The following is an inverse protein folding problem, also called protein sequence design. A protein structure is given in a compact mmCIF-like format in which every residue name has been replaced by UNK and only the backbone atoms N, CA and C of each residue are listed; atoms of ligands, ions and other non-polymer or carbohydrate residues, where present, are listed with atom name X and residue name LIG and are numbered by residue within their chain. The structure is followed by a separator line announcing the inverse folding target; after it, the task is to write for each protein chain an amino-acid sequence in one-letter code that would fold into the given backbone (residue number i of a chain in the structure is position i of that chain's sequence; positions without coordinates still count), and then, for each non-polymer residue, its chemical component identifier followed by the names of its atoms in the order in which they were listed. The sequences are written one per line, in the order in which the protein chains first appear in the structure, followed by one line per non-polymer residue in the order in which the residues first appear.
data_IF_093420905388
#
_entry.id   IF_093420905388
#
_cell.length_a   1.000
_cell.length_b   1.000
_cell.length_c   1.000
_cell.angle_alpha   90.00
_cell.angle_beta   90.00
_cell.angle_gamma   90.00
#
_symmetry.space_group_name_H-M   'P 1'
#
loop_
_entity.id
_entity.type
_entity.pdbx_description
1 polymer ?
#
# COMPACT_ATOMS: atom_id res chain seq x y z
N UNK A 1 11.68 15.62 -25.66
CA UNK A 1 10.84 15.51 -24.42
C UNK A 1 10.53 14.04 -23.97
N UNK A 2 10.78 13.68 -23.13
CA UNK A 2 11.10 12.21 -22.65
C UNK A 2 9.57 12.07 -21.66
N UNK A 3 8.83 11.45 -21.95
CA UNK A 3 7.88 11.15 -21.22
C UNK A 3 8.15 9.60 -20.00
N UNK A 4 8.02 9.73 -18.62
CA UNK A 4 8.36 8.38 -17.77
C UNK A 4 6.84 8.01 -17.23
N UNK A 5 6.55 6.96 -17.42
CA UNK A 5 5.66 6.16 -16.39
C UNK A 5 5.75 5.88 -15.26
N UNK A 6 5.81 5.78 -14.13
CA UNK A 6 6.42 4.72 -13.21
C UNK A 6 4.68 4.54 -12.41
N UNK A 7 4.68 3.33 -12.54
CA UNK A 7 3.44 2.12 -11.47
C UNK A 7 4.25 1.44 -10.57
N UNK A 8 3.56 1.85 -9.10
CA UNK A 8 3.99 1.29 -7.72
C UNK A 8 2.62 0.49 -7.33
N UNK A 9 2.96 -0.91 -7.17
CA UNK A 9 2.00 -1.60 -6.25
C UNK A 9 2.42 -2.09 -5.18
N UNK A 10 1.29 -2.26 -3.81
CA UNK A 10 1.95 -2.16 -2.86
C UNK A 10 0.77 -3.17 -1.75
N UNK A 11 1.33 -4.32 -1.59
CA UNK A 11 -0.12 -5.16 -0.73
C UNK A 11 0.22 -5.04 0.58
N UNK A 12 -0.24 -4.97 1.49
CA UNK A 12 -0.42 -4.78 3.09
C UNK A 12 -0.85 -5.77 4.21
N UNK A 13 -0.47 -6.92 4.51
CA UNK A 13 -1.44 -8.40 5.27
C UNK A 13 -0.98 -7.91 6.50
N UNK A 14 -1.92 -7.41 7.87
CA UNK A 14 -1.81 -7.22 8.84
C UNK A 14 -2.43 -8.25 9.97
N UNK A 15 -2.15 -8.83 11.07
CA UNK A 15 -2.70 -9.83 11.82
C UNK A 15 -2.39 -9.24 13.22
N UNK A 16 -3.91 -9.27 13.81
CA UNK A 16 -3.54 -8.83 15.05
C UNK A 16 -4.78 -9.62 16.30
N UNK A 17 -4.04 -10.04 17.32
CA UNK A 17 -4.47 -10.93 18.35
C UNK A 17 -5.27 -10.05 19.53
N UNK A 18 -5.63 -10.14 20.46
CA UNK A 18 -6.35 -9.69 21.79
C UNK A 18 -7.58 -10.50 23.04
N UNK A 19 -6.73 -10.48 24.08
CA UNK A 19 -7.19 -11.02 24.94
C UNK A 19 -7.98 -9.77 25.98
N UNK A 20 -8.69 -10.16 26.42
CA UNK A 20 -9.76 -9.57 27.36
C UNK A 20 -10.35 -10.39 28.32
N UNK A 21 -10.50 -9.43 29.80
CA UNK A 21 -10.51 -10.21 30.69
C UNK A 21 -12.17 -10.77 30.96
N UNK A 22 -13.11 -11.20 30.25
CA UNK A 22 -13.58 -11.66 30.43
C UNK A 22 -14.07 -12.73 29.41
N UNK A 23 -12.63 -13.41 28.72
CA UNK A 23 -12.29 -14.35 28.17
C UNK A 23 -13.38 -14.61 26.83
N UNK A 24 -13.05 -13.02 25.72
CA UNK A 24 -13.72 -12.56 24.48
C UNK A 24 -11.99 -12.80 23.91
N UNK A 25 -11.96 -14.13 22.98
CA UNK A 25 -10.98 -13.90 22.06
C UNK A 25 -11.41 -13.34 20.53
N UNK A 26 -10.84 -11.98 20.04
CA UNK A 26 -11.13 -11.60 18.48
C UNK A 26 -9.97 -11.64 18.27
N UNK A 27 -10.15 -12.12 16.80
CA UNK A 27 -9.17 -12.25 15.60
C UNK A 27 -9.56 -11.20 14.71
N UNK A 28 -8.68 -10.38 14.07
CA UNK A 28 -9.03 -9.28 13.20
C UNK A 28 -7.74 -9.63 11.98
N UNK A 29 -7.87 -9.89 10.87
CA UNK A 29 -6.78 -10.10 9.30
C UNK A 29 -7.43 -8.96 8.49
N UNK A 30 -6.30 -8.12 8.23
CA UNK A 30 -6.72 -6.66 7.16
C UNK A 30 -5.81 -7.20 6.35
N UNK A 31 -6.36 -6.86 5.03
CA UNK A 31 -5.46 -6.71 3.68
C UNK A 31 -5.85 -5.37 2.81
N UNK A 32 -5.00 -4.46 2.99
CA UNK A 32 -4.78 -3.49 2.19
C UNK A 32 -4.30 -3.50 0.51
N UNK A 33 -4.66 -3.12 -0.57
CA UNK A 33 -3.97 -3.09 -1.78
C UNK A 33 -4.17 -1.22 -2.18
N UNK A 34 -2.98 -1.06 -2.47
CA UNK A 34 -2.43 0.39 -3.27
C UNK A 34 -2.29 0.32 -4.57
N UNK A 35 -2.17 1.39 -5.35
CA UNK A 35 -1.65 1.13 -6.06
C UNK A 35 -1.53 2.64 -7.06
N UNK A 36 -0.30 3.36 -7.20
CA UNK A 36 0.09 4.51 -7.57
C UNK A 36 0.62 4.66 -8.92
N UNK A 37 0.06 5.86 -9.72
CA UNK A 37 0.63 5.71 -11.08
C UNK A 37 0.97 7.59 -10.96
N UNK A 38 2.29 7.34 -11.39
CA UNK A 38 3.12 8.65 -11.03
C UNK A 38 3.75 8.57 -13.16
N UNK A 39 3.39 10.08 -13.86
CA UNK A 39 3.53 10.25 -15.09
C UNK A 39 4.53 11.94 -14.66
N UNK A 40 5.91 11.68 -15.43
CA UNK A 40 6.58 12.26 -15.33
C UNK A 40 7.12 13.21 -16.57
N UNK A 41 7.26 14.77 -16.81
CA UNK A 41 7.43 15.06 -18.21
C UNK A 41 8.93 15.44 -18.63
N UNK A 42 10.08 15.32 -18.62
CA UNK A 42 11.61 15.92 -18.96
C UNK A 42 11.72 16.41 -20.00
N UNK A 43 11.84 17.69 -20.40
CA UNK A 43 11.89 18.05 -21.22
C UNK A 43 13.84 18.43 -21.01
N UNK A 44 14.70 17.44 -21.57
CA UNK A 44 16.12 17.70 -21.63
C UNK A 44 16.31 19.36 -22.17
N UNK A 45 16.99 20.24 -22.04
CA UNK A 45 17.32 21.32 -22.65
C UNK A 45 18.66 20.82 -23.08
N UNK A 46 18.87 20.81 -24.74
CA UNK A 46 20.12 21.33 -25.74
C UNK A 46 20.25 22.82 -25.03
#
# INVERSE_FOLDING_TARGET
VSVSVSVSVSVSVSVSVSVSVSVSVSVSVSVSVSVSVSVSVMRLRT
#
